data_IF_097104663908
#
_entry.id   IF_097104663908
#
_cell.length_a   1.000
_cell.length_b   1.000
_cell.length_c   1.000
_cell.angle_alpha   90.00
_cell.angle_beta   90.00
_cell.angle_gamma   90.00
#
_symmetry.space_group_name_H-M   'P 1'
#
loop_
_entity.id
_entity.type
_entity.pdbx_description
1 polymer ?
#
# COMPACT_ATOMS: atom_id res chain seq x y z
N UNK A 1 -12.67 -16.68 18.23
CA UNK A 1 -11.55 -16.67 19.07
C UNK A 1 -10.20 -16.44 18.37
N UNK A 2 -10.49 -16.70 16.59
CA UNK A 2 -8.74 -16.32 16.21
C UNK A 2 -8.65 -14.56 16.06
N UNK A 3 -9.93 -13.99 16.03
CA UNK A 3 -9.38 -12.30 16.02
C UNK A 3 -9.10 -11.71 17.14
N UNK A 4 -9.40 -12.56 18.70
CA UNK A 4 -8.55 -12.23 20.15
C UNK A 4 -6.96 -12.49 19.53
N UNK A 5 -6.67 -13.47 19.26
CA UNK A 5 -5.31 -14.11 18.84
C UNK A 5 -4.40 -12.80 17.78
N UNK A 6 -5.45 -12.44 17.08
CA UNK A 6 -4.73 -12.02 15.63
C UNK A 6 -4.04 -10.37 16.70
N UNK A 7 -5.62 -9.92 17.37
CA UNK A 7 -5.49 -8.45 18.11
C UNK A 7 -4.59 -8.35 19.52
N UNK A 8 -4.32 -9.74 19.80
CA UNK A 8 -2.94 -9.93 20.83
C UNK A 8 -1.86 -9.39 20.85
N UNK A 9 -1.64 -10.57 19.53
CA UNK A 9 -0.29 -10.10 18.52
C UNK A 9 0.44 -8.90 18.31
N UNK A 10 -0.54 -8.41 17.15
CA UNK A 10 -0.39 -6.96 16.68
C UNK A 10 -0.37 -5.94 17.55
N UNK A 11 -1.23 -6.26 19.07
CA UNK A 11 -0.69 -4.74 19.84
C UNK A 11 0.79 -4.96 20.37
N UNK A 12 1.49 -6.21 20.48
CA UNK A 12 2.53 -6.37 20.91
C UNK A 12 3.48 -6.22 20.25
N UNK A 13 3.42 -6.67 18.78
CA UNK A 13 4.96 -6.34 18.01
C UNK A 13 4.67 -4.94 16.95
N UNK A 14 3.57 -4.40 16.92
CA UNK A 14 3.24 -3.15 15.87
C UNK A 14 4.16 -2.27 16.63
N UNK A 15 4.30 -2.15 17.68
CA UNK A 15 5.08 -0.64 18.45
C UNK A 15 6.48 -0.99 18.12
N UNK A 16 7.02 -2.13 17.44
CA UNK A 16 8.53 -2.35 17.39
C UNK A 16 9.09 -2.24 15.59
N UNK A 17 8.07 -2.36 14.79
CA UNK A 17 8.05 -2.03 13.53
C UNK A 17 7.18 -0.92 13.15
N UNK A 18 6.02 -0.09 14.29
CA UNK A 18 5.91 1.05 13.06
C UNK A 18 6.92 2.30 13.69
N UNK A 19 7.67 2.12 15.00
CA UNK A 19 9.10 3.25 14.20
C UNK A 19 10.27 2.84 13.70
N UNK A 20 10.03 2.10 12.70
CA UNK A 20 10.79 1.70 11.39
C UNK A 20 10.13 1.83 10.23
N UNK A 21 9.13 1.58 10.10
CA UNK A 21 8.07 2.38 8.53
C UNK A 21 8.32 3.69 8.57
N UNK A 22 9.22 4.11 6.73
CA UNK A 22 8.52 5.54 6.35
C UNK A 22 7.49 6.18 6.66
N UNK A 23 7.75 7.73 6.49
CA UNK A 23 6.36 8.63 7.44
C UNK A 23 5.52 8.48 6.22
N UNK A 24 5.70 8.24 5.09
CA UNK A 24 4.73 8.65 4.17
C UNK A 24 3.93 6.73 3.81
N UNK A 25 3.67 5.67 4.32
CA UNK A 25 3.60 4.45 4.72
C UNK A 25 2.03 5.19 5.61
N UNK A 26 0.75 4.61 4.88
CA UNK A 26 -0.30 5.63 5.18
C UNK A 26 -1.39 4.49 5.32
N UNK A 27 -1.43 3.46 5.06
CA UNK A 27 -2.45 2.38 5.53
C UNK A 27 -2.39 1.53 6.77
N UNK A 28 -3.41 1.27 7.06
CA UNK A 28 -3.48 0.43 8.71
C UNK A 28 -2.50 0.92 9.92
N UNK A 29 -2.47 2.40 9.92
CA UNK A 29 -1.56 2.84 10.93
C UNK A 29 -2.22 3.72 11.56
N UNK A 30 -1.81 3.77 12.71
CA UNK A 30 -2.95 4.83 13.45
C UNK A 30 -2.63 6.37 13.34
N UNK A 31 -3.40 7.29 12.97
CA UNK A 31 -3.22 8.70 12.79
C UNK A 31 -3.15 9.07 11.07
N UNK A 32 -2.77 7.69 10.63
CA UNK A 32 -2.68 7.49 9.55
C UNK A 32 -3.82 7.41 8.00
N UNK A 33 -4.09 7.17 6.83
CA UNK A 33 -5.16 6.80 6.20
C UNK A 33 -5.39 7.14 5.43
N UNK A 34 -6.35 7.16 4.51
CA UNK A 34 -6.82 8.01 3.30
C UNK A 34 -6.45 9.55 3.20
N UNK A 35 -7.15 10.03 4.27
CA UNK A 35 -6.97 11.34 4.53
C UNK A 35 -5.11 12.21 4.61
N UNK A 36 -4.92 11.58 4.78
CA UNK A 36 -3.51 11.71 5.63
C UNK A 36 -2.50 11.33 4.13
N UNK A 37 -2.70 10.25 3.37
CA UNK A 37 -2.07 9.92 2.16
C UNK A 37 -2.65 11.26 1.26
N UNK A 38 -4.03 11.96 0.85
CA UNK A 38 -4.29 12.62 0.28
C UNK A 38 -3.33 14.21 0.27
N UNK A 39 -3.67 14.53 1.47
CA UNK A 39 -2.71 15.42 2.13
C UNK A 39 -1.00 15.47 1.52
N UNK A 40 -0.71 13.91 2.19
CA UNK A 40 0.99 13.86 1.40
C UNK A 40 0.66 14.10 0.14
N UNK A 41 -0.16 13.40 -0.37
CA UNK A 41 0.40 13.68 -2.31
C UNK A 41 -0.07 15.06 -2.43
N UNK A 42 -0.81 16.24 -2.12
CA UNK A 42 -1.18 17.21 -2.37
C UNK A 42 0.09 18.11 -2.11
N UNK A 43 0.96 18.05 -0.83
CA UNK A 43 1.93 18.27 0.00
C UNK A 43 3.32 18.20 -1.30
N UNK A 44 3.30 17.27 -1.72
CA UNK A 44 4.31 16.71 -2.59
C UNK A 44 4.28 17.35 -4.05
N UNK A 45 2.78 17.22 -5.08
CA UNK A 45 2.55 17.83 -5.83
C UNK A 45 3.34 18.93 -6.35
N UNK A 46 2.64 19.94 -4.90
CA UNK A 46 3.26 21.07 -5.03
C UNK A 46 4.38 21.57 -5.16
N UNK A 47 5.23 20.66 -4.10
CA UNK A 47 6.78 20.67 -4.53
C UNK A 47 6.87 20.26 -5.55
N UNK A 48 6.83 19.70 -6.23
CA UNK A 48 7.57 18.74 -7.48
C UNK A 48 7.57 19.56 -8.97
N UNK A 49 5.96 20.03 -8.71
CA UNK A 49 5.71 21.15 -9.74
C UNK A 49 5.89 22.97 -9.30
N UNK A 50 6.80 23.36 -8.81
CA UNK A 50 6.97 24.20 -8.02
C UNK A 50 5.55 25.31 -8.18
N UNK A 51 4.52 24.72 -7.54
CA UNK A 51 3.62 25.41 -7.35
C UNK A 51 2.52 25.92 -9.07
N UNK A 52 2.89 24.33 -9.70
CA UNK A 52 2.28 25.01 -11.39
C UNK A 52 3.37 25.04 -12.48
N UNK A 53 5.10 26.16 -12.06
CA UNK A 53 5.70 26.59 -12.70
C UNK A 53 6.49 25.68 -13.83
N UNK A 54 6.13 23.88 -13.31
CA UNK A 54 6.92 23.21 -13.83
C UNK A 54 6.40 21.96 -14.19
N UNK A 55 6.26 21.43 -15.30
CA UNK A 55 6.01 20.10 -15.87
C UNK A 55 6.63 18.81 -14.36
N UNK A 56 5.76 17.93 -14.01
CA UNK A 56 6.31 17.18 -12.89
C UNK A 56 5.13 15.51 -13.61
N UNK A 57 5.66 14.28 -13.74
CA UNK A 57 5.36 13.10 -13.49
C UNK A 57 5.10 12.61 -12.22
N UNK A 58 4.06 11.48 -12.66
CA UNK A 58 3.89 10.55 -11.68
C UNK A 58 3.95 8.80 -11.72
N UNK A 59 4.78 8.37 -11.55
CA UNK A 59 4.85 6.87 -11.91
C UNK A 59 3.45 6.26 -10.45
N UNK A 60 2.47 5.72 -11.06
CA UNK A 60 1.78 5.24 -9.88
C UNK A 60 2.07 3.65 -10.38
N UNK A 61 2.28 2.99 -9.62
CA UNK A 61 2.33 1.39 -9.50
C UNK A 61 1.88 0.83 -8.38
N UNK A 62 1.59 -0.62 -8.73
CA UNK A 62 0.91 -1.42 -8.34
C UNK A 62 1.50 -2.96 -8.14
N UNK A 63 1.24 -3.10 -6.82
CA UNK A 63 2.07 -4.84 -6.79
C UNK A 63 1.21 -6.09 -7.32
N UNK A 64 0.99 -6.73 -8.24
CA UNK A 64 -0.02 -7.87 -8.64
C UNK A 64 0.08 -8.93 -7.64
N UNK A 65 -0.80 -9.04 -7.56
CA UNK A 65 -1.61 -10.31 -6.58
C UNK A 65 -1.05 -10.67 -4.81
N UNK A 66 -0.76 -9.07 -4.81
CA UNK A 66 0.68 -8.52 -3.47
C UNK A 66 0.00 -9.96 -2.10
N UNK A 67 -1.50 -9.71 -1.84
CA UNK A 67 -1.63 -10.82 -0.92
C UNK A 67 -1.77 -11.86 -0.69
N UNK A 68 -1.25 -12.55 -2.12
CA UNK A 68 -1.35 -14.13 -2.36
C UNK A 68 0.01 -14.42 -2.84
N UNK A 69 0.79 -13.67 -2.99
CA UNK A 69 2.27 -13.64 -3.54
C UNK A 69 3.17 -13.51 -2.51
N UNK A 70 2.74 -12.85 -0.91
CA UNK A 70 3.53 -12.87 0.20
C UNK A 70 4.23 -14.56 0.27
N UNK A 71 5.71 -14.51 0.16
CA UNK A 71 6.29 -15.23 0.60
C UNK A 71 6.42 -15.13 2.19
N UNK A 72 6.15 -16.80 2.80
CA UNK A 72 6.20 -16.61 4.22
C UNK A 72 7.50 -16.52 4.76
N UNK A 73 8.82 -17.16 4.11
CA UNK A 73 9.97 -17.31 4.36
C UNK A 73 10.79 -16.34 4.29
N UNK A 74 10.25 -15.40 3.57
CA UNK A 74 10.72 -14.17 3.53
C UNK A 74 10.15 -13.27 4.44
N UNK A 75 9.33 -13.08 5.07
CA UNK A 75 8.43 -12.52 5.70
C UNK A 75 8.72 -12.85 7.29
N UNK A 76 8.76 -14.17 7.16
CA UNK A 76 9.29 -14.82 8.79
C UNK A 76 11.23 -14.00 9.21
N UNK A 77 11.95 -14.12 8.14
CA UNK A 77 13.16 -14.35 8.13
C UNK A 77 12.87 -12.05 8.48
N UNK A 78 12.14 -11.32 8.10
CA UNK A 78 12.20 -9.73 8.48
C UNK A 78 11.69 -9.73 9.71
N UNK A 79 10.78 -10.41 9.69
CA UNK A 79 10.51 -10.60 11.70
C UNK A 79 11.57 -10.95 12.77
N UNK A 80 12.11 -12.18 12.27
CA UNK A 80 12.84 -12.22 12.93
C UNK A 80 14.40 -11.09 12.89
N UNK A 81 14.69 -10.53 12.33
CA UNK A 81 15.52 -9.22 12.16
C UNK A 81 15.18 -8.49 13.68
N UNK A 82 13.92 -8.72 14.18
CA UNK A 82 13.17 -7.59 15.40
C UNK A 82 12.79 -8.52 16.37
N UNK A 83 12.15 -9.58 16.24
CA UNK A 83 10.98 -10.84 17.09
C UNK A 83 12.57 -11.74 17.15
N UNK A 84 13.04 -11.84 18.61
CA UNK A 84 13.34 -12.82 18.83
C UNK A 84 13.16 -14.12 19.63
N UNK A 85 11.90 -13.64 20.57
CA UNK A 85 10.98 -14.99 20.70
C UNK A 85 10.76 -16.07 19.69
N UNK A 86 11.53 -17.34 19.75
CA UNK A 86 11.17 -18.58 18.83
C UNK A 86 9.21 -19.03 18.53
N UNK A 87 8.69 -18.89 20.16
CA UNK A 87 7.47 -18.85 20.21
C UNK A 87 5.83 -17.94 19.66
N UNK A 88 6.53 -16.58 19.55
CA UNK A 88 6.21 -16.07 18.82
C UNK A 88 6.44 -16.02 17.43
N UNK A 89 7.31 -16.24 16.97
CA UNK A 89 7.11 -16.42 15.55
C UNK A 89 6.70 -17.95 15.18
N UNK A 90 6.59 -18.68 16.08
CA UNK A 90 6.17 -20.20 15.74
C UNK A 90 4.49 -20.00 15.53
N UNK A 91 4.03 -18.90 16.45
CA UNK A 91 2.62 -18.53 16.53
C UNK A 91 2.38 -17.74 15.42
N UNK A 92 3.25 -17.25 14.78
CA UNK A 92 2.90 -16.04 13.36
C UNK A 92 3.14 -17.41 11.94
N UNK A 93 4.11 -18.17 12.36
CA UNK A 93 3.93 -19.55 11.26
C UNK A 93 2.47 -20.15 11.12
N UNK A 94 1.73 -20.42 12.54
CA UNK A 94 0.60 -21.52 12.47
C UNK A 94 0.02 -20.47 12.05
N UNK A 95 -0.40 -18.95 12.03
CA UNK A 95 -1.73 -18.18 11.80
C UNK A 95 -1.28 -18.05 10.21
N UNK A 96 0.12 -17.71 9.72
CA UNK A 96 -0.10 -18.14 8.09
C UNK A 96 -0.38 -19.45 7.20
N UNK A 97 0.12 -20.78 8.08
CA UNK A 97 -0.45 -21.72 7.66
C UNK A 97 -1.73 -22.51 7.63
N UNK A 98 -2.45 -21.60 8.38
CA UNK A 98 -3.98 -21.51 8.64
C UNK A 98 -4.62 -21.16 7.44
N UNK A 99 -3.84 -20.39 6.45
CA UNK A 99 -4.39 -19.78 5.18
C UNK A 99 -4.32 -21.03 3.98
N UNK A 100 -5.19 -21.43 3.17
CA UNK A 100 -5.33 -22.78 2.45
C UNK A 100 -4.95 -21.64 0.86
N UNK A 101 -4.00 -21.68 0.89
CA UNK A 101 -3.56 -20.94 -0.61
C UNK A 101 -3.50 -21.67 -1.62
N UNK A 102 -3.67 -21.76 -2.83
CA UNK A 102 -3.40 -22.70 -3.72
C UNK A 102 -2.01 -23.40 -3.73
N UNK A 103 -0.86 -22.68 -3.37
CA UNK A 103 0.68 -22.78 -3.33
C UNK A 103 0.92 -22.58 -2.02
N UNK A 104 1.29 -23.73 -1.08
CA UNK A 104 1.94 -24.02 0.23
C UNK A 104 3.00 -23.22 0.49
N UNK A 105 2.98 -21.82 1.73
CA UNK A 105 4.13 -21.26 2.00
C UNK A 105 3.95 -19.36 1.08
N UNK A 106 3.13 -19.53 0.70
CA UNK A 106 2.73 -17.95 0.01
C UNK A 106 1.35 -18.25 0.35
N UNK A 107 1.10 -16.47 0.33
CA UNK A 107 -0.48 -15.58 0.46
C UNK A 107 -0.80 -15.29 2.24
N UNK A 108 -1.32 -14.40 2.41
CA UNK A 108 -2.20 -13.92 3.65
C UNK A 108 -3.44 -13.78 3.02
N UNK A 109 -4.13 -14.37 3.99
CA UNK A 109 -5.81 -13.88 4.37
C UNK A 109 -6.08 -12.64 4.47
N UNK A 110 -6.86 -12.13 3.12
CA UNK A 110 -7.55 -10.81 3.61
C UNK A 110 -8.20 -10.47 4.60
N UNK A 111 -8.34 -9.21 5.11
CA UNK A 111 -9.56 -8.97 6.13
C UNK A 111 -8.75 -9.32 7.53
N UNK A 112 -8.12 -10.22 7.85
CA UNK A 112 -7.38 -9.64 8.94
C UNK A 112 -6.59 -9.09 9.25
N UNK A 113 -6.32 -8.81 10.94
CA UNK A 113 -5.44 -7.50 11.20
C UNK A 113 -4.46 -7.64 10.96
N UNK A 114 -3.73 -9.11 11.51
CA UNK A 114 -2.39 -10.26 11.05
C UNK A 114 -1.85 -9.84 9.93
N UNK A 115 -2.52 -9.61 8.93
CA UNK A 115 -2.36 -9.78 7.31
C UNK A 115 -2.02 -8.16 7.15
N UNK A 116 -2.69 -7.60 7.46
CA UNK A 116 -2.45 -5.59 7.44
C UNK A 116 -1.33 -5.61 7.58
N UNK A 117 -1.14 -5.55 8.78
CA UNK A 117 0.14 -5.70 9.77
C UNK A 117 1.41 -6.05 8.84
N UNK A 118 1.54 -7.24 8.77
CA UNK A 118 2.45 -7.89 7.89
C UNK A 118 2.57 -7.29 6.72
N UNK A 119 1.90 -7.21 6.01
CA UNK A 119 1.60 -6.33 4.56
C UNK A 119 2.59 -4.93 4.74
N UNK A 120 2.35 -4.17 5.74
CA UNK A 120 3.16 -3.52 5.83
C UNK A 120 4.71 -3.63 6.21
N UNK A 121 4.71 -4.79 7.22
CA UNK A 121 6.30 -5.25 7.23
C UNK A 121 6.78 -5.87 6.36
N UNK A 122 6.54 -5.98 5.42
CA UNK A 122 6.97 -7.02 4.22
C UNK A 122 7.61 -6.00 3.25
N UNK A 123 6.38 -5.06 3.12
CA UNK A 123 6.92 -3.53 2.14
C UNK A 123 8.11 -2.77 2.62
N UNK A 124 7.74 -2.72 3.97
CA UNK A 124 9.06 -1.80 4.25
C UNK A 124 10.71 -1.95 3.63
N UNK A 125 10.67 -3.21 3.41
CA UNK A 125 11.76 -3.33 2.66
C UNK A 125 11.74 -2.66 1.55
N UNK A 126 11.26 -2.78 0.74
CA UNK A 126 10.73 -1.88 -0.41
C UNK A 126 10.94 -0.05 -0.06
N UNK A 127 9.82 0.09 0.66
CA UNK A 127 10.52 1.84 1.67
C UNK A 127 11.53 1.95 1.84
N UNK A 128 12.38 1.03 2.01
CA UNK A 128 13.66 1.04 2.48
C UNK A 128 14.33 1.15 1.09
N UNK A 129 14.29 0.30 0.39
CA UNK A 129 15.29 0.68 -1.13
C UNK A 129 14.85 2.30 -1.77
N UNK A 130 13.39 2.18 -1.91
CA UNK A 130 13.04 3.58 -2.60
C UNK A 130 13.47 4.77 -1.96
N UNK A 131 13.44 5.12 -0.61
CA UNK A 131 13.76 5.84 0.23
C UNK A 131 15.38 6.38 0.08
N UNK A 132 15.97 5.49 0.63
CA UNK A 132 17.55 4.88 0.62
C UNK A 132 18.31 4.90 -0.01
N UNK A 133 17.98 4.08 -0.88
CA UNK A 133 18.81 3.65 -2.28
C UNK A 133 18.21 4.48 -3.26
N UNK A 134 17.40 4.83 -4.17
CA UNK A 134 17.22 5.31 -5.05
C UNK A 134 16.48 6.97 -4.98
N UNK A 135 17.00 7.20 -3.37
CA UNK A 135 16.82 8.44 -2.98
C UNK A 135 15.29 9.12 -3.21
N UNK A 136 14.43 8.18 -3.73
CA UNK A 136 12.83 8.98 -4.21
C UNK A 136 12.73 10.06 -3.10
N UNK A 137 12.30 11.04 -3.39
CA UNK A 137 12.17 12.52 -2.53
C UNK A 137 10.82 12.41 -2.17
N UNK A 138 9.70 12.38 -3.10
CA UNK A 138 8.31 12.51 -3.24
C UNK A 138 7.85 11.31 -3.33
N UNK A 139 7.59 10.06 -2.12
CA UNK A 139 7.08 8.57 -2.24
C UNK A 139 6.50 8.58 -1.03
N UNK A 140 4.86 7.62 -1.73
CA UNK A 140 4.31 7.14 -0.58
C UNK A 140 3.57 6.23 -1.28
N UNK A 141 3.61 5.04 -0.01
CA UNK A 141 2.57 4.05 0.00
C UNK A 141 1.41 4.04 0.49
N UNK A 142 0.30 3.42 -0.22
CA UNK A 142 -0.89 3.09 0.03
C UNK A 142 -1.22 1.43 0.61
N UNK A 143 -0.93 0.88 1.19
CA UNK A 143 -0.57 -1.14 1.29
C UNK A 143 0.51 -1.31 -0.07
N UNK A 144 0.13 -2.27 -1.06
CA UNK A 144 0.30 -2.54 -2.20
C UNK A 144 0.28 -1.55 -3.37
N UNK A 145 -0.86 0.02 -3.24
CA UNK A 145 -0.81 0.94 -4.36
C UNK A 145 0.35 1.76 -3.52
N UNK A 146 1.80 2.48 -4.74
CA UNK A 146 2.06 3.60 -4.33
C UNK A 146 2.37 4.23 -5.26
N UNK A 147 3.05 5.84 -5.47
CA UNK A 147 3.20 6.86 -5.79
C UNK A 147 4.57 7.92 -6.01
N UNK A 148 5.29 7.46 -6.86
CA UNK A 148 6.31 8.33 -6.78
C UNK A 148 6.11 9.68 -7.47
N UNK A 149 6.70 10.98 -7.37
CA UNK A 149 6.46 12.31 -7.75
C UNK A 149 8.13 12.82 -8.40
N UNK A 150 8.09 13.01 -9.58
CA UNK A 150 9.56 13.33 -10.43
C UNK A 150 9.26 14.81 -11.69
N UNK A 151 10.08 15.68 -11.62
CA UNK A 151 9.82 16.46 -12.79
C UNK A 151 10.53 15.46 -14.10
N UNK A 152 11.57 14.87 -13.68
CA UNK A 152 12.31 14.42 -15.17
C UNK A 152 11.24 12.35 -15.25
N UNK A 153 10.40 12.48 -16.78
CA UNK A 153 9.90 11.53 -16.65
C UNK A 153 10.85 10.06 -16.94
N UNK A 154 11.70 10.18 -17.63
CA UNK A 154 13.24 9.01 -18.02
C UNK A 154 13.49 8.44 -16.41
N UNK A 155 13.94 9.40 -15.45
CA UNK A 155 13.88 8.92 -14.04
C UNK A 155 13.16 8.06 -13.48
N UNK A 156 11.79 8.38 -13.86
CA UNK A 156 10.59 7.38 -13.07
C UNK A 156 10.63 6.31 -13.97
N UNK A 157 10.78 6.24 -15.08
CA UNK A 157 11.17 4.97 -15.94
C UNK A 157 12.14 4.38 -15.41
N UNK A 158 13.39 4.69 -14.97
CA UNK A 158 14.90 3.95 -14.51
C UNK A 158 14.11 2.98 -13.21
N UNK A 159 13.99 4.30 -12.25
CA UNK A 159 13.09 3.55 -10.88
C UNK A 159 12.57 2.71 -11.08
N UNK A 160 11.15 2.52 -11.72
CA UNK A 160 10.30 1.69 -12.33
C UNK A 160 10.92 0.20 -12.29
N UNK A 161 11.75 0.31 -13.46
CA UNK A 161 12.57 -0.85 -13.74
C UNK A 161 13.41 -1.63 -12.43
N UNK A 162 14.01 -0.35 -11.78
CA UNK A 162 14.89 -0.77 -10.51
C UNK A 162 13.88 -1.64 -9.56
N UNK A 163 12.55 -0.72 -8.96
CA UNK A 163 11.76 -1.24 -8.20
C UNK A 163 11.09 -2.68 -8.66
N UNK A 164 11.01 -2.65 -10.23
CA UNK A 164 10.39 -4.13 -10.54
C UNK A 164 11.28 -5.21 -9.93
N UNK A 165 12.66 -4.60 -10.55
CA UNK A 165 13.81 -6.11 -10.19
C UNK A 165 13.97 -6.31 -8.92
N UNK A 166 14.06 -5.43 -8.02
CA UNK A 166 14.24 -5.16 -6.37
C UNK A 166 12.66 -6.09 -5.76
N UNK A 167 11.69 -5.76 -6.31
CA UNK A 167 10.47 -6.87 -5.98
C UNK A 167 10.54 -8.19 -5.97
N UNK A 168 11.09 -8.79 -7.56
CA UNK A 168 11.15 -9.97 -8.04
C UNK A 168 12.67 -10.58 -7.46
N UNK A 169 13.97 -10.42 -7.24
CA UNK A 169 15.12 -10.27 -6.40
C UNK A 169 15.19 -10.84 -5.15
N UNK A 170 14.48 -9.49 -4.23
CA UNK A 170 14.29 -9.81 -2.90
C UNK A 170 13.27 -10.24 -2.36
N UNK A 171 11.93 -9.87 -2.86
CA UNK A 171 10.93 -10.08 -2.63
C UNK A 171 9.79 -10.75 -3.18
N UNK A 172 10.14 -11.81 -4.01
CA UNK A 172 9.53 -12.72 -4.94
C UNK A 172 8.09 -12.16 -5.05
N UNK A 173 8.05 -10.70 -5.76
CA UNK A 173 7.16 -9.77 -6.45
C UNK A 173 7.54 -9.54 -7.50
N UNK A 174 5.79 -8.66 -7.93
CA UNK A 174 6.33 -7.92 -9.39
C UNK A 174 5.03 -7.17 -9.47
N UNK A 175 5.59 -5.98 -10.19
CA UNK A 175 4.69 -4.82 -10.64
C UNK A 175 3.73 -5.70 -11.51
N UNK A 176 2.66 -4.59 -11.25
CA UNK A 176 1.25 -4.97 -11.81
C UNK A 176 1.45 -4.32 -13.15
N UNK A 177 1.55 -4.76 -14.86
CA UNK A 177 2.17 -4.51 -15.41
C UNK A 177 1.31 -3.17 -16.11
N UNK A 178 -0.29 -3.73 -16.70
CA UNK A 178 -1.22 -2.61 -16.70
C UNK A 178 -1.18 -1.49 -15.81
N UNK A 179 -1.11 -1.62 -14.17
CA UNK A 179 -1.64 -0.62 -13.57
C UNK A 179 -0.37 0.73 -13.37
N UNK A 180 0.91 -0.03 -13.31
CA UNK A 180 1.86 0.29 -13.10
C UNK A 180 2.58 1.77 -14.15
N UNK A 181 1.80 2.85 -14.25
CA UNK A 181 1.54 4.08 -15.55
C UNK A 181 2.67 5.15 -14.76
N UNK A 182 3.45 5.78 -15.59
CA UNK A 182 4.37 6.86 -15.41
C UNK A 182 2.76 7.77 -16.39
N UNK A 183 2.33 8.81 -15.42
CA UNK A 183 1.28 9.55 -15.83
C UNK A 183 1.91 11.29 -15.32
N UNK A 184 1.58 12.32 -16.51
CA UNK A 184 1.91 13.49 -16.04
C UNK A 184 0.15 14.01 -14.89
N UNK A 185 1.55 14.84 -14.14
CA UNK A 185 -0.18 15.41 -13.01
C UNK A 185 -1.17 16.24 -13.59
N UNK A 186 -0.74 17.13 -14.42
CA UNK A 186 -1.72 17.57 -15.05
C UNK A 186 -3.03 16.80 -15.49
N UNK A 187 -2.97 15.76 -15.95
CA UNK A 187 -4.07 14.52 -16.49
C UNK A 187 -4.73 14.19 -15.52
N UNK A 188 -4.70 14.63 -13.76
CA UNK A 188 -4.80 13.70 -12.46
C UNK A 188 -4.46 12.59 -12.84
N UNK A 189 -4.44 11.88 -10.94
CA UNK A 189 -3.90 10.87 -10.70
C UNK A 189 -4.60 10.09 -9.87
N UNK A 190 -4.69 9.12 -10.25
CA UNK A 190 -6.13 8.00 -9.80
C UNK A 190 -5.13 7.45 -8.56
N UNK A 191 -5.61 7.89 -7.10
CA UNK A 191 -5.11 7.57 -5.84
C UNK A 191 -6.05 7.08 -4.63
N UNK A 192 -5.82 6.53 -3.80
CA UNK A 192 -6.41 6.24 -2.80
C UNK A 192 -8.50 6.88 -2.99
N UNK A 193 -8.94 6.07 -4.03
CA UNK A 193 -10.34 5.87 -4.22
C UNK A 193 -11.00 7.55 -4.82
N UNK A 194 -9.52 8.52 -5.49
CA UNK A 194 -9.85 9.55 -5.83
C UNK A 194 -8.92 9.74 -7.10
N UNK A 195 -9.42 10.68 -8.30
CA UNK A 195 -9.05 11.48 -9.17
C UNK A 195 -8.59 12.42 -8.50
N UNK A 196 -7.30 12.86 -8.60
CA UNK A 196 -6.88 13.81 -7.74
C UNK A 196 -6.03 15.12 -9.24
N UNK A 197 -6.89 16.23 -9.44
CA UNK A 197 -6.19 16.74 -10.06
C UNK A 197 -5.50 18.24 -9.11
N UNK A 198 -4.57 19.01 -10.05
CA UNK A 198 -4.14 19.73 -9.25
C UNK A 198 -4.32 21.00 -7.72
N UNK A 199 -5.59 21.22 -8.42
CA UNK A 199 -6.62 22.02 -7.57
C UNK A 199 -7.74 21.13 -6.93
N UNK A 200 -8.05 20.23 -7.85
CA UNK A 200 -9.73 19.70 -7.34
C UNK A 200 -9.53 18.13 -7.48
N UNK A 201 -10.14 17.38 -6.33
CA UNK A 201 -10.53 15.79 -6.99
C UNK A 201 -11.91 15.17 -6.99
N UNK A 202 -12.03 14.57 -7.91
CA UNK A 202 -13.19 13.43 -7.99
C UNK A 202 -13.00 12.42 -7.68
N UNK A 203 -14.98 12.13 -6.96
CA UNK A 203 -14.43 10.38 -6.73
C UNK A 203 -14.31 9.69 -7.91
N UNK A 204 -14.00 8.63 -7.80
CA UNK A 204 -13.48 7.32 -9.05
C UNK A 204 -15.39 7.02 -9.56
N UNK A 205 -15.24 6.76 -10.59
CA UNK A 205 -16.43 6.64 -11.37
C UNK A 205 -17.26 5.80 -10.52
N UNK A 206 -16.46 4.16 -10.20
CA UNK A 206 -16.23 3.19 -9.68
C UNK A 206 -17.33 3.63 -8.18
N UNK A 207 -16.72 4.29 -7.63
CA UNK A 207 -16.70 4.48 -6.28
C UNK A 207 -18.17 5.10 -5.87
N UNK A 208 -18.42 6.43 -7.38
CA UNK A 208 -19.63 7.61 -7.38
C UNK A 208 -20.82 6.43 -7.83
N UNK A 209 -20.95 5.34 -8.44
CA UNK A 209 -21.81 3.85 -8.80
C UNK A 209 -22.60 3.60 -7.75
N UNK A 210 -21.25 3.21 -6.93
CA UNK A 210 -21.35 2.01 -5.43
C UNK A 210 -22.30 2.83 -4.53
N UNK A 211 -21.93 4.31 -4.73
CA UNK A 211 -22.59 5.60 -3.45
C UNK A 211 -23.90 5.37 -4.21
N UNK A 212 -23.98 5.63 -5.22
CA UNK A 212 -25.73 5.67 -6.09
C UNK A 212 -26.38 4.82 -5.63
N UNK A 213 -25.94 3.28 -6.20
CA UNK A 213 -26.57 2.48 -5.72
C UNK A 213 -26.82 2.19 -4.55
N UNK A 214 -26.14 2.30 -3.60
CA UNK A 214 -26.52 2.31 -2.02
C UNK A 214 -27.49 3.01 -2.06
N UNK A 215 -27.40 4.54 -2.29
CA UNK A 215 -28.51 5.56 -1.65
C UNK A 215 -30.04 5.02 -2.52
N UNK A 216 -29.92 4.59 -3.38
CA UNK A 216 -31.00 4.10 -4.28
C UNK A 216 -31.84 2.79 -3.42
N UNK A 217 -31.31 2.02 -2.87
CA UNK A 217 -31.47 0.53 -1.89
C UNK A 217 -32.42 1.23 -0.63
N UNK A 218 -31.18 1.74 -0.03
CA UNK A 218 -31.94 2.73 1.27
C UNK A 218 -33.20 3.70 1.03
N UNK A 219 -33.30 4.21 0.06
CA UNK A 219 -34.40 5.05 -0.56
C UNK A 219 -35.71 4.14 -0.59
N UNK A 220 -35.54 2.89 -1.44
CA UNK A 220 -36.68 1.86 -2.00
C UNK A 220 -36.74 1.18 -0.09
N UNK A 221 -35.69 0.78 0.68
CA UNK A 221 -36.37 0.11 2.01
C UNK A 221 -37.25 1.12 2.80
N UNK A 222 -36.76 2.40 2.81
CA UNK A 222 -37.60 3.89 3.45
C UNK A 222 -38.93 3.60 2.88
N UNK A 223 -39.56 3.47 1.52
CA UNK A 223 -40.48 3.76 0.75
C UNK A 223 -41.24 2.00 1.11
N UNK A 224 -40.67 1.05 1.25
CA UNK A 224 -41.89 0.21 1.15
C UNK A 224 -41.66 0.12 2.98
N UNK A 225 -41.53 0.41 4.18
CA UNK A 225 -41.16 -0.15 5.19
C UNK A 225 -42.83 0.80 5.68
N UNK A 226 -43.12 1.78 5.03
CA UNK A 226 -44.78 1.53 5.54
C UNK A 226 -46.22 0.57 5.22
#
# INVERSE_FOLDING_TARGET
RDRIVHHALVRVIEPIFDKTFIYDSCANRIGKGNLFALKRFDKFKRKVTNNLKSEAFCLKADIKHYFDEVNHDILINILRKKIKDENVILLIKKILDNFNTEIKGKGMPLGNLTSQFFANVYLNELDYFVKHELKAKYYIRYVDDFIILHENKEQLNIWKTQIDNFLKEELKLELHKEKSKIISISKGIDFVGFRNFYYYRLLRKRNLRNIKNKLSKIKYEIENKK
#
